data_IF_918943098666
#
_entry.id   IF_918943098666
#
_cell.length_a   1.000
_cell.length_b   1.000
_cell.length_c   1.000
_cell.angle_alpha   90.00
_cell.angle_beta   90.00
_cell.angle_gamma   90.00
#
_symmetry.space_group_name_H-M   'P 1'
#
loop_
_entity.id
_entity.type
_entity.pdbx_description
1 polymer ?
#
# COMPACT_ATOMS: atom_id res chain seq x y z
N UNK A 1 27.28 10.64 35.58
CA UNK A 1 27.10 10.57 34.70
C UNK A 1 25.07 9.77 34.52
N UNK A 2 25.05 9.71 35.90
CA UNK A 2 23.55 9.53 35.80
C UNK A 2 22.19 10.48 36.01
N UNK A 3 22.54 11.98 36.12
CA UNK A 3 21.61 13.02 36.25
C UNK A 3 21.34 13.75 34.51
N UNK A 4 22.29 13.42 33.85
CA UNK A 4 21.96 13.63 32.25
C UNK A 4 20.97 12.76 31.74
N UNK A 5 20.89 11.02 32.06
CA UNK A 5 20.28 10.19 31.79
C UNK A 5 18.56 10.73 32.32
N UNK A 6 18.56 11.04 33.70
CA UNK A 6 17.37 11.35 33.62
C UNK A 6 16.47 12.59 33.19
N UNK A 7 17.62 13.66 33.06
CA UNK A 7 16.68 14.75 32.58
C UNK A 7 16.49 14.10 30.87
N UNK A 8 16.67 13.29 29.94
CA UNK A 8 16.27 12.92 28.75
C UNK A 8 14.97 12.26 29.20
N UNK A 9 15.19 11.10 30.50
CA UNK A 9 13.66 10.62 30.45
C UNK A 9 12.80 11.38 31.07
N UNK A 10 12.85 12.42 31.92
CA UNK A 10 11.86 13.56 32.07
C UNK A 10 11.75 14.20 31.16
N UNK A 11 12.27 14.35 29.84
CA UNK A 11 11.95 15.33 28.33
C UNK A 11 10.80 14.57 27.58
N UNK A 12 10.87 13.37 27.75
CA UNK A 12 9.91 12.41 26.87
C UNK A 12 8.54 12.61 27.19
N UNK A 13 8.39 12.73 28.52
CA UNK A 13 7.03 12.86 29.08
C UNK A 13 6.32 13.86 28.86
N UNK A 14 6.69 15.28 28.35
CA UNK A 14 6.38 16.82 27.72
C UNK A 14 5.25 16.44 26.83
N UNK A 15 5.24 15.51 25.81
CA UNK A 15 4.55 15.46 24.51
C UNK A 15 3.92 14.51 24.03
N UNK A 16 2.62 14.47 24.87
CA UNK A 16 1.45 12.83 24.16
C UNK A 16 0.86 13.66 23.78
N UNK A 17 0.71 14.33 22.19
CA UNK A 17 -0.30 14.27 21.56
C UNK A 17 -0.79 13.10 21.33
N UNK A 18 -2.33 13.19 21.76
CA UNK A 18 -2.80 11.65 21.47
C UNK A 18 -3.01 10.87 20.52
N UNK A 19 -1.86 10.74 19.54
CA UNK A 19 -2.16 9.58 18.44
C UNK A 19 -2.50 8.83 19.42
N UNK A 20 -3.84 7.57 18.52
CA UNK A 20 -3.64 6.49 18.71
C UNK A 20 -2.78 5.46 17.93
N UNK A 21 -1.59 4.82 18.95
CA UNK A 21 -0.37 4.50 18.67
C UNK A 21 -0.93 3.29 18.01
N UNK A 22 -0.03 2.93 17.07
CA UNK A 22 0.23 0.87 16.83
C UNK A 22 0.70 0.57 17.80
N UNK A 23 0.26 -0.52 18.47
CA UNK A 23 1.22 -1.08 19.95
C UNK A 23 2.68 -1.13 19.49
N UNK A 24 3.49 -1.07 19.65
CA UNK A 24 4.87 -1.00 20.18
C UNK A 24 5.12 -2.55 18.85
N UNK A 25 4.73 -3.42 19.70
CA UNK A 25 4.79 -4.85 19.83
C UNK A 25 4.15 -5.21 17.97
N UNK A 26 3.32 -4.85 17.97
CA UNK A 26 2.82 -4.67 16.17
C UNK A 26 3.61 -3.98 15.35
N UNK A 27 4.43 -2.86 15.77
CA UNK A 27 5.34 -2.30 14.95
C UNK A 27 6.53 -3.34 14.77
N UNK A 28 7.03 -3.85 16.13
CA UNK A 28 8.18 -4.60 15.70
C UNK A 28 7.67 -6.17 15.30
N UNK A 29 6.57 -6.45 15.40
CA UNK A 29 5.71 -7.93 14.43
C UNK A 29 6.16 -7.45 12.40
N UNK A 30 5.42 -5.72 12.58
CA UNK A 30 5.92 -5.87 11.34
C UNK A 30 7.29 -5.43 10.73
N UNK A 31 8.64 -5.13 10.94
CA UNK A 31 9.06 -4.85 10.85
C UNK A 31 10.53 -6.02 10.91
N UNK A 32 9.91 -7.40 11.44
CA UNK A 32 10.13 -8.71 11.26
C UNK A 32 9.59 -8.82 10.30
N UNK A 33 8.33 -8.75 9.83
CA UNK A 33 7.54 -9.01 8.64
C UNK A 33 8.32 -9.17 7.20
N UNK A 34 8.64 -7.36 6.97
CA UNK A 34 9.33 -6.68 6.31
C UNK A 34 10.50 -6.93 5.94
N UNK A 35 11.48 -7.30 7.26
CA UNK A 35 12.99 -7.22 7.29
C UNK A 35 14.07 -8.52 6.96
N UNK A 36 12.82 -9.55 6.70
CA UNK A 36 12.95 -10.98 6.12
C UNK A 36 13.32 -11.31 4.73
N UNK A 37 14.78 -11.73 5.14
CA UNK A 37 15.63 -12.13 3.90
C UNK A 37 14.79 -13.40 2.72
N UNK A 38 13.63 -13.22 2.06
CA UNK A 38 13.12 -14.17 1.27
C UNK A 38 13.21 -14.03 -0.22
N UNK A 39 13.46 -13.22 -0.38
CA UNK A 39 13.86 -12.47 -2.17
C UNK A 39 11.89 -12.28 -2.30
N UNK A 40 11.16 -11.98 -1.78
CA UNK A 40 9.87 -11.61 -2.05
C UNK A 40 9.63 -10.05 -2.10
N UNK A 41 9.30 -9.70 -3.27
CA UNK A 41 9.01 -8.20 -3.59
C UNK A 41 8.49 -7.49 -2.62
N UNK A 42 8.69 -5.94 -2.34
CA UNK A 42 8.08 -5.36 -1.29
C UNK A 42 6.71 -5.21 -1.51
N UNK A 43 5.89 -4.97 -2.77
CA UNK A 43 4.43 -5.02 -2.75
C UNK A 43 4.24 -7.01 -2.87
N UNK A 44 4.25 -7.51 -2.78
CA UNK A 44 3.77 -9.01 -2.24
C UNK A 44 4.19 -9.51 -1.05
N UNK A 45 4.64 -8.68 0.15
CA UNK A 45 5.50 -9.07 1.90
C UNK A 45 4.47 -9.64 1.83
N UNK A 46 3.32 -8.79 2.65
CA UNK A 46 2.36 -9.10 3.44
C UNK A 46 1.58 -10.63 3.11
N UNK A 47 1.99 -10.90 1.76
CA UNK A 47 1.38 -12.34 1.72
C UNK A 47 -0.13 -12.67 0.62
N UNK A 48 -1.00 -13.28 0.68
CA UNK A 48 -2.07 -13.71 -0.06
C UNK A 48 -3.03 -12.38 0.29
N UNK A 49 -3.33 -12.00 0.32
CA UNK A 49 -3.71 -10.29 0.63
C UNK A 49 -3.62 -9.37 -0.43
N UNK A 50 -1.86 -9.32 -0.70
CA UNK A 50 -1.25 -8.62 -1.54
C UNK A 50 -1.09 -9.01 -3.44
N UNK A 51 -1.32 -10.62 -3.01
CA UNK A 51 -1.47 -11.22 -4.74
C UNK A 51 -2.89 -10.74 -5.08
N UNK A 52 -3.78 -10.95 -4.49
CA UNK A 52 -5.43 -10.86 -4.16
C UNK A 52 -5.71 -9.48 -5.09
N UNK A 53 -4.90 -8.26 -4.39
CA UNK A 53 -5.03 -7.48 -4.67
C UNK A 53 -4.17 -6.95 -6.11
N UNK A 54 -3.17 -7.60 -6.36
CA UNK A 54 -2.46 -6.94 -7.24
C UNK A 54 -3.19 -7.82 -8.72
N UNK A 55 -3.72 -8.92 -8.49
CA UNK A 55 -4.53 -9.62 -9.28
C UNK A 55 -5.95 -9.17 -9.57
N UNK A 56 -6.62 -8.34 -8.61
CA UNK A 56 -7.79 -7.49 -9.25
C UNK A 56 -7.26 -6.62 -10.00
N UNK A 57 -6.27 -5.81 -9.79
CA UNK A 57 -6.44 -4.81 -9.86
C UNK A 57 -5.54 -4.59 -11.65
N UNK A 58 -4.92 -5.83 -11.89
CA UNK A 58 -4.36 -6.33 -12.66
C UNK A 58 -5.30 -6.46 -13.76
N UNK A 59 -6.10 -7.14 -13.86
CA UNK A 59 -7.43 -7.87 -14.46
C UNK A 59 -8.34 -6.20 -14.19
N UNK A 60 -9.06 -5.76 -13.89
CA UNK A 60 -9.68 -4.35 -13.70
C UNK A 60 -8.77 -3.42 -15.11
N UNK A 61 -7.47 -3.38 -15.06
CA UNK A 61 -6.97 -2.55 -16.07
C UNK A 61 -6.53 -2.76 -17.27
N UNK A 62 -6.36 -4.27 -17.60
CA UNK A 62 -6.85 -5.03 -19.02
C UNK A 62 -8.17 -4.52 -19.21
N UNK A 63 -9.13 -5.12 -18.71
CA UNK A 63 -10.55 -4.98 -19.02
C UNK A 63 -10.58 -2.95 -19.37
N UNK A 64 -10.54 -2.34 -18.54
CA UNK A 64 -10.43 -1.03 -19.02
C UNK A 64 -9.54 -0.80 -20.36
N UNK A 65 -8.50 -1.15 -20.42
CA UNK A 65 -7.59 -0.83 -21.68
C UNK A 65 -8.63 -1.32 -23.16
N UNK A 66 -9.09 -2.41 -22.95
CA UNK A 66 -10.16 -2.88 -23.56
C UNK A 66 -11.25 -2.10 -24.12
N UNK A 67 -12.11 -1.80 -23.14
CA UNK A 67 -13.30 -0.86 -23.25
C UNK A 67 -12.89 0.43 -24.07
N UNK A 68 -11.63 0.74 -23.55
CA UNK A 68 -10.83 2.23 -24.15
C UNK A 68 -10.78 1.86 -25.73
N UNK A 69 -10.21 0.98 -26.43
CA UNK A 69 -9.63 0.86 -27.33
C UNK A 69 -11.20 0.01 -28.32
N UNK A 70 -12.39 -0.66 -27.47
CA UNK A 70 -13.69 -0.41 -28.30
C UNK A 70 -14.19 0.94 -28.39
N UNK A 71 -14.12 1.82 -27.62
CA UNK A 71 -14.71 2.65 -27.50
C UNK A 71 -14.05 3.41 -28.82
N UNK A 72 -12.72 3.69 -28.85
CA UNK A 72 -11.24 4.44 -29.47
C UNK A 72 -12.10 3.86 -31.23
N UNK A 73 -12.49 2.68 -31.39
CA UNK A 73 -12.31 2.01 -32.62
C UNK A 73 -14.19 2.51 -32.83
N UNK A 74 -14.91 2.71 -32.30
CA UNK A 74 -16.41 3.03 -32.42
C UNK A 74 -15.95 4.96 -32.58
N UNK A 75 -15.35 5.52 -31.93
CA UNK A 75 -15.21 6.77 -32.55
C UNK A 75 -14.77 7.09 -33.93
N UNK A 76 -13.49 6.29 -34.16
CA UNK A 76 -12.52 6.72 -35.32
C UNK A 76 -13.42 6.50 -36.47
N UNK A 77 -13.74 5.24 -36.66
CA UNK A 77 -14.96 4.47 -37.55
C UNK A 77 -16.58 4.86 -37.00
N UNK A 78 -17.34 5.64 -37.30
CA UNK A 78 -18.56 5.92 -37.29
C UNK A 78 -19.46 5.26 -38.03
N UNK A 79 -20.01 3.98 -37.75
CA UNK A 79 -21.12 3.69 -38.71
C UNK A 79 -22.28 4.80 -39.27
N UNK A 80 -22.74 4.68 -40.46
CA UNK A 80 -23.35 5.16 -40.85
C UNK A 80 -24.50 5.23 -40.54
N UNK A 81 -25.56 5.93 -40.17
CA UNK A 81 -26.86 5.73 -39.84
C UNK A 81 -27.48 4.89 -40.99
N UNK A 82 -28.25 4.30 -40.88
CA UNK A 82 -29.54 4.02 -42.25
C UNK A 82 -30.38 4.25 -42.09
N UNK A 83 -30.77 5.02 -43.27
CA UNK A 83 -32.25 5.96 -43.23
C UNK A 83 -33.44 5.00 -43.23
#
# INVERSE_FOLDING_TARGET
>A
MNSARALVKASKHVSQHARTYTSLERVKELQRLFSKDDGVPIHLKRGVSDRILYQATMGLCIISLGFCFDSLYHFMFPKKKAN
#
